data_IF_483196986249
#
_entry.id   IF_483196986249
#
_cell.length_a   1.000
_cell.length_b   1.000
_cell.length_c   1.000
_cell.angle_alpha   90.00
_cell.angle_beta   90.00
_cell.angle_gamma   90.00
#
_symmetry.space_group_name_H-M   'P 1'
#
loop_
_entity.id
_entity.type
_entity.pdbx_description
1 polymer ?
#
# COMPACT_ATOMS: atom_id res chain seq x y z
N UNK A 1 -3.36 11.95 7.99
CA UNK A 1 -2.43 10.99 6.90
C UNK A 1 -1.41 12.12 6.66
N UNK A 2 -0.13 11.97 6.11
CA UNK A 2 0.54 13.08 5.38
C UNK A 2 1.64 12.26 4.32
N UNK A 3 1.27 13.62 3.02
CA UNK A 3 1.96 13.27 1.62
C UNK A 3 3.08 14.30 2.00
N UNK A 4 4.37 13.51 1.54
CA UNK A 4 5.37 14.30 1.54
C UNK A 4 5.84 14.99 -0.12
N UNK A 5 6.79 15.98 -0.29
CA UNK A 5 6.67 16.20 -2.01
C UNK A 5 8.50 16.19 -2.02
N UNK A 6 8.81 16.73 -1.10
CA UNK A 6 10.76 16.49 -1.52
C UNK A 6 11.26 15.53 -0.25
N UNK A 7 11.89 15.01 -1.28
CA UNK A 7 12.81 13.67 -0.33
C UNK A 7 13.75 14.49 1.10
N UNK A 8 14.18 15.21 0.66
CA UNK A 8 15.36 16.15 1.51
C UNK A 8 14.96 17.39 1.75
N UNK A 9 14.13 18.04 2.57
CA UNK A 9 13.76 19.20 2.68
C UNK A 9 14.55 19.82 3.68
N UNK A 10 14.99 21.29 3.25
CA UNK A 10 15.77 22.06 4.44
C UNK A 10 15.35 23.55 4.63
N UNK A 11 15.28 24.02 5.40
CA UNK A 11 14.22 25.33 5.71
C UNK A 11 14.95 26.21 4.81
N UNK A 12 16.20 27.00 4.58
CA UNK A 12 16.56 27.32 4.11
C UNK A 12 17.08 27.59 2.24
N UNK A 13 16.90 25.99 2.04
CA UNK A 13 16.87 25.86 0.34
C UNK A 13 15.22 25.68 0.01
N UNK A 14 15.65 26.42 -0.88
CA UNK A 14 13.54 26.07 -1.87
C UNK A 14 13.97 25.12 -3.00
N UNK A 15 13.20 23.95 -2.77
CA UNK A 15 13.07 22.94 -3.62
C UNK A 15 11.93 22.42 -4.37
N UNK A 16 10.98 23.98 -5.12
CA UNK A 16 10.00 23.67 -5.58
C UNK A 16 9.94 22.68 -7.01
N UNK A 17 11.16 23.07 -7.58
CA UNK A 17 11.68 22.27 -8.65
C UNK A 17 11.87 20.90 -8.52
N UNK A 18 11.78 20.35 -7.34
CA UNK A 18 12.11 18.53 -6.79
C UNK A 18 11.16 18.13 -6.11
N UNK A 19 9.78 18.83 -6.46
CA UNK A 19 8.68 17.91 -6.10
C UNK A 19 8.34 16.46 -6.54
N UNK A 20 7.83 15.63 -5.57
CA UNK A 20 7.86 14.12 -6.51
C UNK A 20 6.32 13.87 -6.64
N UNK A 21 6.01 13.43 -7.60
CA UNK A 21 4.62 12.68 -7.03
C UNK A 21 4.08 11.64 -6.46
N UNK A 22 3.26 11.31 -5.59
CA UNK A 22 2.83 10.38 -4.93
C UNK A 22 1.61 9.82 -5.76
N UNK A 23 1.89 8.69 -5.86
CA UNK A 23 0.56 7.71 -6.77
C UNK A 23 -0.48 7.12 -6.06
N UNK A 24 -1.60 7.23 -6.01
CA UNK A 24 -2.37 6.41 -4.84
C UNK A 24 -3.11 6.11 -6.49
N UNK A 25 -2.91 4.35 -6.45
CA UNK A 25 -3.88 3.27 -7.61
C UNK A 25 -5.39 3.66 -6.80
N UNK A 26 -6.79 2.71 -7.41
CA UNK A 26 -7.85 2.66 -6.90
C UNK A 26 -7.82 1.98 -5.79
N UNK A 27 -8.82 2.68 -5.16
CA UNK A 27 -9.20 1.36 -3.96
C UNK A 27 -7.77 1.31 -2.88
N UNK A 28 -6.74 2.13 -3.13
CA UNK A 28 -5.64 1.86 -2.27
C UNK A 28 -6.02 2.68 -0.27
N UNK A 29 -5.96 2.20 0.72
CA UNK A 29 -6.53 3.07 1.54
C UNK A 29 -4.99 3.15 2.35
N UNK A 30 -4.86 4.62 2.97
CA UNK A 30 -3.93 5.29 3.60
C UNK A 30 -5.13 5.35 5.49
N UNK A 31 -4.17 3.90 6.22
CA UNK A 31 -4.43 4.53 7.79
C UNK A 31 -4.63 5.48 8.24
N UNK A 32 -5.03 5.38 9.15
CA UNK A 32 -4.74 7.13 10.60
C UNK A 32 -3.55 7.46 10.95
N UNK A 33 -3.05 8.63 10.70
CA UNK A 33 -1.89 9.11 10.93
C UNK A 33 -0.53 8.02 10.07
N UNK A 34 -0.69 7.50 8.84
CA UNK A 34 0.30 7.64 7.98
C UNK A 34 0.77 8.30 7.30
N UNK A 35 1.94 7.96 6.97
CA UNK A 35 2.74 8.99 6.39
C UNK A 35 3.43 8.02 5.22
N UNK A 36 3.55 9.08 4.29
CA UNK A 36 4.23 8.45 2.95
C UNK A 36 5.28 9.14 2.60
N UNK A 37 5.89 8.75 2.28
CA UNK A 37 7.46 9.96 1.41
C UNK A 37 6.98 9.73 -0.16
N UNK A 38 7.67 11.14 -0.51
CA UNK A 38 7.06 11.16 -1.92
C UNK A 38 8.12 10.40 -3.07
N UNK A 39 7.46 10.03 -4.13
CA UNK A 39 8.30 9.07 -5.10
C UNK A 39 7.64 8.20 -5.30
N UNK A 40 7.12 7.76 -4.18
CA UNK A 40 6.45 6.35 -3.98
C UNK A 40 4.85 6.24 -4.77
N UNK A 41 4.51 4.93 -4.94
CA UNK A 41 3.39 4.36 -5.85
C UNK A 41 2.82 3.22 -4.61
N UNK A 42 1.31 3.86 -4.18
CA UNK A 42 0.50 2.76 -3.75
C UNK A 42 -0.46 2.20 -4.92
N UNK A 43 0.03 0.74 -5.04
CA UNK A 43 -0.59 -0.28 -5.74
C UNK A 43 -2.04 -0.12 -5.59
N UNK A 44 -2.94 -0.73 -6.09
CA UNK A 44 -4.87 -1.20 -6.36
C UNK A 44 -4.91 -1.82 -5.01
N UNK A 45 -5.96 -1.36 -4.43
CA UNK A 45 -6.49 -1.66 -3.27
C UNK A 45 -5.38 -2.45 -2.13
N UNK A 46 -4.03 -2.04 -2.00
CA UNK A 46 -2.86 -1.04 -0.99
C UNK A 46 -3.69 -1.33 0.48
N UNK A 47 -3.03 -1.74 1.62
CA UNK A 47 -3.60 -1.49 2.75
C UNK A 47 -2.61 -0.66 3.29
N UNK A 48 -2.02 0.40 4.13
CA UNK A 48 -1.39 1.44 4.44
C UNK A 48 -2.08 1.15 6.26
N UNK A 49 -1.06 0.53 7.12
CA UNK A 49 -1.91 0.41 8.43
C UNK A 49 -1.74 1.99 9.09
N UNK A 50 -2.38 2.06 9.69
CA UNK A 50 -2.47 3.47 10.80
C UNK A 50 -0.61 3.66 11.53
N UNK A 51 -0.52 4.74 11.36
CA UNK A 51 0.62 4.85 12.09
C UNK A 51 2.53 4.71 11.08
N UNK A 52 1.88 3.97 9.75
CA UNK A 52 2.92 3.15 8.90
C UNK A 52 3.43 4.68 8.41
N UNK A 53 5.19 4.43 7.99
CA UNK A 53 5.76 5.19 7.27
C UNK A 53 6.22 4.52 6.21
N UNK A 54 5.97 4.51 4.96
CA UNK A 54 5.71 4.15 3.53
C UNK A 54 7.27 4.79 3.08
N UNK A 55 7.86 4.02 2.62
CA UNK A 55 9.35 4.52 2.13
C UNK A 55 9.68 3.78 0.80
N UNK A 56 8.72 3.05 -0.06
CA UNK A 56 9.06 2.30 -0.73
C UNK A 56 7.73 2.16 -1.61
N UNK A 57 7.33 1.89 -2.87
CA UNK A 57 6.29 1.82 -3.71
C UNK A 57 5.23 0.15 -2.64
N UNK A 58 4.16 0.20 -2.54
CA UNK A 58 3.47 -0.52 -2.13
C UNK A 58 2.61 -1.42 -3.40
N UNK A 59 2.88 -3.12 -3.44
CA UNK A 59 2.07 -3.55 -4.26
C UNK A 59 1.14 -3.62 -4.34
N UNK A 60 -0.02 -3.59 -5.29
CA UNK A 60 -1.18 -3.90 -5.55
C UNK A 60 -2.15 -5.22 -4.43
N UNK A 61 -3.28 -4.93 -3.32
CA UNK A 61 -3.40 -5.49 -2.57
C UNK A 61 -2.34 -5.80 -1.28
N UNK A 62 -0.93 -5.48 -0.69
CA UNK A 62 -0.33 -5.58 0.05
C UNK A 62 -1.07 -4.80 1.15
N UNK A 63 -0.58 -5.51 2.33
CA UNK A 63 -0.70 -5.00 4.04
C UNK A 63 0.15 -4.47 4.42
N UNK A 64 0.63 -3.40 4.11
CA UNK A 64 2.06 -2.65 5.12
C UNK A 64 1.76 -2.13 6.65
N UNK A 65 2.66 -2.12 7.49
CA UNK A 65 2.26 -1.48 8.50
C UNK A 65 4.02 -1.41 9.20
N UNK A 66 3.70 -0.46 10.27
CA UNK A 66 5.23 -0.04 10.80
C UNK A 66 5.82 1.14 10.53
N UNK A 67 6.82 1.24 11.11
CA UNK A 67 8.05 2.53 10.89
C UNK A 67 9.57 1.78 10.83
N UNK A 68 9.91 1.50 9.48
CA UNK A 68 9.42 1.81 8.39
C UNK A 68 8.38 1.10 7.88
N UNK A 69 7.70 1.12 6.89
CA UNK A 69 6.58 0.04 6.61
C UNK A 69 7.07 -1.17 5.93
N UNK A 70 6.65 -2.39 6.83
CA UNK A 70 6.86 -3.61 6.14
C UNK A 70 5.44 -4.22 5.69
N UNK A 71 5.85 -5.17 4.29
CA UNK A 71 4.81 -6.03 4.23
C UNK A 71 4.46 -6.93 5.12
N UNK A 72 3.25 -7.39 5.51
CA UNK A 72 2.62 -8.74 6.71
C UNK A 72 1.92 -9.39 6.10
N UNK A 73 0.89 -8.89 4.63
CA UNK A 73 0.18 -9.93 4.09
C UNK A 73 -0.88 -9.38 2.65
N UNK A 74 -1.72 -9.36 2.92
CA UNK A 74 -2.42 -9.38 1.62
C UNK A 74 -3.62 -8.93 2.02
N UNK A 75 -4.40 -7.63 1.60
CA UNK A 75 -5.38 -7.27 1.64
C UNK A 75 -7.35 -7.74 0.60
N UNK A 76 -8.14 -7.97 0.92
CA UNK A 76 -9.46 -8.24 0.06
C UNK A 76 -9.42 -6.51 -0.34
N UNK A 77 -10.58 -6.14 -1.51
CA UNK A 77 -11.31 -4.68 -2.29
C UNK A 77 -11.75 -4.48 -1.06
N UNK A 78 -12.64 -5.41 0.34
CA UNK A 78 -13.59 -5.19 0.76
C UNK A 78 -12.77 -4.85 2.16
N UNK A 79 -11.13 -4.87 2.25
CA UNK A 79 -10.41 -4.52 3.60
C UNK A 79 -10.34 -5.96 4.60
N UNK A 80 -11.12 -7.24 3.99
CA UNK A 80 -10.47 -8.19 4.70
C UNK A 80 -9.11 -8.59 4.31
N UNK A 81 -8.11 -8.98 5.11
CA UNK A 81 -6.98 -10.08 5.36
C UNK A 81 -7.45 -11.20 4.32
N UNK A 82 -6.53 -11.40 3.39
CA UNK A 82 -6.69 -12.52 2.34
C UNK A 82 -5.20 -14.14 3.11
N UNK A 83 -6.30 -14.78 3.80
CA UNK A 83 -5.09 -15.64 3.79
C UNK A 83 -5.13 -17.05 2.66
N UNK A 84 -4.20 -17.18 2.23
CA UNK A 84 -3.53 -18.77 0.90
C UNK A 84 -3.84 -19.64 1.16
N UNK A 85 -4.54 -20.07 0.57
CA UNK A 85 -4.22 -22.12 1.06
C UNK A 85 -3.02 -22.65 -0.10
N UNK A 86 -2.70 -24.24 0.37
CA UNK A 86 -1.64 -24.80 -0.83
C UNK A 86 -1.45 -24.38 -1.81
N UNK A 87 -2.85 -24.09 -2.43
CA UNK A 87 -3.24 -23.84 -3.90
C UNK A 87 -2.84 -22.31 -4.22
N UNK A 88 -2.32 -21.54 -3.32
CA UNK A 88 -2.47 -19.87 -3.22
C UNK A 88 -3.53 -18.87 -3.88
N UNK A 89 -4.33 -20.10 -2.90
CA UNK A 89 -6.00 -19.15 -3.63
C UNK A 89 -6.42 -18.61 -2.26
N UNK A 90 -7.15 -17.50 -2.24
CA UNK A 90 -7.90 -16.90 -1.04
C UNK A 90 -9.35 -16.67 -1.38
N UNK A 91 -10.80 -16.65 -0.42
CA UNK A 91 -11.82 -15.97 -0.60
C UNK A 91 -12.13 -15.28 0.52
N UNK A 92 -12.54 -13.64 -0.34
CA UNK A 92 -12.52 -13.03 1.02
C UNK A 92 -13.85 -13.33 1.69
N UNK A 93 -14.04 -13.30 2.71
CA UNK A 93 -15.21 -13.55 3.93
C UNK A 93 -16.50 -12.67 3.26
N UNK A 94 -16.78 -11.65 2.86
CA UNK A 94 -18.00 -10.68 2.78
C UNK A 94 -17.73 -11.05 1.48
N UNK A 95 -17.07 -10.59 0.34
CA UNK A 95 -17.65 -9.94 -1.10
C UNK A 95 -17.71 -11.70 -1.92
N UNK A 96 -17.33 -12.70 -1.32
CA UNK A 96 -16.79 -13.82 -1.58
C UNK A 96 -15.78 -14.11 -3.12
N UNK A 97 -15.05 -12.70 -3.18
CA UNK A 97 -14.37 -12.88 -4.36
C UNK A 97 -12.85 -13.50 -4.10
N UNK A 98 -12.26 -14.16 -5.89
CA UNK A 98 -11.75 -15.22 -4.99
C UNK A 98 -10.06 -14.48 -5.59
N UNK A 99 -8.93 -14.76 -4.93
CA UNK A 99 -7.93 -14.52 -5.40
C UNK A 99 -7.03 -15.57 -5.15
N UNK A 100 -5.94 -14.46 -6.82
CA UNK A 100 -4.81 -15.80 -6.34
C UNK A 100 -3.14 -15.03 -6.19
N UNK A 101 -2.50 -15.84 -5.50
CA UNK A 101 -0.99 -14.99 -5.06
C UNK A 101 0.12 -15.80 -6.43
N UNK A 102 0.51 -15.33 -7.01
CA UNK A 102 0.82 -15.44 -8.02
C UNK A 102 2.61 -15.09 -8.58
N UNK A 103 3.99 -15.34 -8.56
CA UNK A 103 4.71 -14.99 -8.30
C UNK A 103 5.27 -13.41 -7.55
N UNK A 104 4.91 -13.86 -5.88
CA UNK A 104 4.31 -12.78 -4.65
C UNK A 104 3.73 -11.47 -5.03
N UNK A 105 2.76 -11.66 -6.38
CA UNK A 105 1.35 -10.87 -6.62
C UNK A 105 0.06 -11.01 -6.41
N UNK A 106 -0.59 -10.43 -6.30
CA UNK A 106 -2.45 -10.89 -6.27
C UNK A 106 -2.99 -10.45 -7.17
N UNK A 107 -3.98 -11.38 -7.53
CA UNK A 107 -4.86 -10.89 -8.53
C UNK A 107 -5.83 -11.59 -8.33
N UNK A 108 -7.60 -10.75 -8.87
CA UNK A 108 -8.61 -11.18 -8.60
C UNK A 108 -9.30 -12.17 -9.43
N UNK A 109 -9.75 -13.61 -9.47
CA UNK A 109 -10.00 -14.29 -10.64
C UNK A 109 -11.40 -14.28 -10.60
N UNK A 110 -11.92 -13.77 -9.60
CA UNK A 110 -13.22 -14.39 -9.41
C UNK A 110 -14.19 -13.40 -8.68
#
# INVERSE_FOLDING_TARGET
MVFTNIINPRSAIVRKDQYQSTILRKGATVGANATIVCGVELGEYSFVGAGAVVTKNVPPYALVVGTPARQIGWMSEYGHRLFFNDNNIAECPESHQIYQLKDNKVIRIK
#
